data_IF_945209769053
#
_entry.id   IF_945209769053
#
_cell.length_a   1.000
_cell.length_b   1.000
_cell.length_c   1.000
_cell.angle_alpha   90.00
_cell.angle_beta   90.00
_cell.angle_gamma   90.00
#
_symmetry.space_group_name_H-M   'P 1'
#
loop_
_entity.id
_entity.type
_entity.pdbx_description
1 polymer ?
#
# COMPACT_ATOMS: atom_id res chain seq x y z
N UNK A 1 -3.63 -56.24 14.21
CA UNK A 1 -3.73 -55.26 14.34
C UNK A 1 -5.27 -54.71 13.57
N UNK A 2 -5.55 -53.46 13.92
CA UNK A 2 -7.06 -53.07 14.35
C UNK A 2 -7.49 -52.74 13.34
N UNK A 3 -9.27 -53.25 12.97
CA UNK A 3 -10.04 -53.29 12.72
C UNK A 3 -10.64 -51.90 12.57
N UNK A 4 -11.36 -51.48 11.93
CA UNK A 4 -12.14 -49.93 11.93
C UNK A 4 -13.75 -50.63 13.06
N UNK A 5 -13.97 -49.61 13.69
CA UNK A 5 -15.34 -49.50 14.23
C UNK A 5 -15.64 -48.15 15.20
N UNK A 6 -16.13 -47.39 14.41
CA UNK A 6 -16.71 -45.72 14.86
C UNK A 6 -17.89 -46.14 15.29
N UNK A 7 -18.40 -46.41 16.62
CA UNK A 7 -19.77 -46.89 16.94
C UNK A 7 -20.54 -45.29 17.34
N UNK A 8 -21.48 -45.42 16.72
CA UNK A 8 -22.47 -44.53 17.14
C UNK A 8 -23.28 -44.54 18.03
N UNK A 9 -23.07 -43.63 19.37
CA UNK A 9 -23.93 -43.39 20.74
C UNK A 9 -24.48 -42.12 20.94
N UNK A 10 -26.09 -42.06 20.53
CA UNK A 10 -26.49 -40.92 21.21
C UNK A 10 -26.55 -39.47 21.33
N UNK A 11 -27.37 -38.65 20.30
CA UNK A 11 -28.42 -37.14 20.64
C UNK A 11 -29.43 -37.97 21.95
N UNK A 12 -29.85 -36.77 22.47
CA UNK A 12 -30.10 -35.67 23.13
C UNK A 12 -30.25 -35.77 24.72
N UNK A 13 -29.34 -34.56 25.50
CA UNK A 13 -30.07 -34.60 26.79
C UNK A 13 -30.30 -33.12 26.97
N UNK A 14 -31.52 -32.65 26.35
CA UNK A 14 -31.74 -31.32 26.68
C UNK A 14 -33.07 -31.94 27.61
N UNK A 15 -32.77 -31.59 29.07
CA UNK A 15 -33.82 -31.68 30.03
C UNK A 15 -33.46 -30.87 31.76
N UNK A 16 -32.19 -30.85 31.75
CA UNK A 16 -31.38 -30.64 33.03
C UNK A 16 -30.83 -29.38 33.34
N UNK A 17 -31.02 -28.02 33.01
CA UNK A 17 -30.67 -26.94 33.39
C UNK A 17 -31.72 -25.73 32.97
N UNK A 18 -32.65 -26.01 33.06
CA UNK A 18 -34.11 -25.13 32.76
C UNK A 18 -34.59 -24.43 34.13
N UNK A 19 -33.80 -24.82 35.36
CA UNK A 19 -34.26 -24.04 36.60
C UNK A 19 -33.32 -23.41 37.82
N UNK A 20 -31.95 -23.16 37.11
CA UNK A 20 -31.26 -22.06 37.85
C UNK A 20 -30.60 -20.95 37.24
N UNK A 21 -31.18 -20.68 36.29
CA UNK A 21 -30.74 -19.30 35.25
C UNK A 21 -32.61 -18.63 35.44
N UNK A 22 -32.82 -18.28 37.11
CA UNK A 22 -34.49 -17.80 36.90
C UNK A 22 -34.02 -17.29 38.33
N UNK A 23 -33.81 -16.00 38.77
CA UNK A 23 -34.11 -15.17 39.57
C UNK A 23 -32.18 -14.86 40.59
N UNK A 24 -31.84 -13.84 39.68
CA UNK A 24 -30.89 -13.33 39.87
C UNK A 24 -30.17 -12.64 39.15
N UNK A 25 -30.75 -12.07 38.15
CA UNK A 25 -30.91 -10.41 38.01
C UNK A 25 -29.88 -9.37 38.99
N UNK A 26 -28.61 -9.42 38.63
CA UNK A 26 -28.29 -8.31 38.87
C UNK A 26 -26.73 -8.10 37.72
N UNK A 27 -26.26 -7.07 37.16
CA UNK A 27 -24.95 -6.89 36.96
C UNK A 27 -25.06 -6.98 35.05
N UNK A 28 -25.80 -6.21 34.21
CA UNK A 28 -25.14 -4.66 33.65
C UNK A 28 -24.53 -5.00 32.19
N UNK A 29 -25.34 -5.28 30.92
CA UNK A 29 -24.98 -4.70 30.02
C UNK A 29 -26.90 -4.60 29.08
N UNK A 30 -27.00 -3.45 28.56
CA UNK A 30 -27.36 -2.53 27.51
C UNK A 30 -28.05 -1.41 28.28
N UNK A 31 -27.57 -0.12 27.50
CA UNK A 31 -28.00 0.78 27.94
C UNK A 31 -29.14 1.74 26.39
N UNK A 32 -30.08 0.95 26.56
CA UNK A 32 -31.05 2.12 25.59
C UNK A 32 -32.55 1.86 26.14
N UNK A 33 -32.89 3.51 26.77
CA UNK A 33 -33.76 4.08 26.76
C UNK A 33 -34.47 4.07 28.41
N UNK A 34 -34.75 5.11 28.96
CA UNK A 34 -35.98 5.02 29.66
C UNK A 34 -36.09 4.78 31.40
N UNK A 35 -36.81 5.74 31.80
CA UNK A 35 -37.36 5.81 33.25
C UNK A 35 -36.67 6.16 34.44
N UNK A 36 -35.30 7.03 34.15
CA UNK A 36 -35.81 7.36 35.83
C UNK A 36 -35.81 8.90 35.14
N UNK A 37 -37.46 9.14 36.35
CA UNK A 37 -37.88 10.79 36.02
C UNK A 37 -36.79 11.70 37.27
N UNK A 38 -36.10 12.09 36.10
CA UNK A 38 -35.36 12.74 36.58
C UNK A 38 -36.05 14.37 36.04
N UNK A 39 -36.86 14.92 36.78
CA UNK A 39 -37.80 16.13 36.79
C UNK A 39 -36.76 17.48 36.05
N UNK A 40 -37.88 17.87 34.90
CA UNK A 40 -37.14 18.91 34.06
C UNK A 40 -36.34 19.95 35.13
N UNK A 41 -35.54 20.07 34.89
CA UNK A 41 -34.69 21.49 35.23
C UNK A 41 -34.15 22.12 33.76
N UNK A 42 -35.27 22.78 33.04
CA UNK A 42 -35.01 23.80 32.22
C UNK A 42 -34.43 25.05 33.13
N UNK A 43 -33.38 25.06 33.41
CA UNK A 43 -32.58 26.16 33.88
C UNK A 43 -32.75 27.28 32.71
N UNK A 44 -33.12 27.88 32.25
CA UNK A 44 -33.12 29.21 31.58
C UNK A 44 -32.04 29.91 31.44
N UNK A 45 -31.21 29.21 30.84
CA UNK A 45 -29.63 30.06 30.49
C UNK A 45 -29.52 30.17 29.90
N UNK A 46 -29.30 31.08 28.77
CA UNK A 46 -29.30 31.53 27.29
C UNK A 46 -27.80 31.93 27.17
N UNK A 47 -27.38 30.41 26.93
CA UNK A 47 -26.05 30.21 26.31
C UNK A 47 -26.04 29.15 25.36
N UNK A 48 -26.14 30.08 24.36
CA UNK A 48 -25.70 29.41 22.92
C UNK A 48 -25.27 28.10 22.64
N UNK A 49 -26.06 27.52 22.00
CA UNK A 49 -25.02 26.13 21.26
C UNK A 49 -23.98 26.60 20.15
N UNK A 50 -22.74 26.78 20.96
CA UNK A 50 -21.61 26.62 20.56
C UNK A 50 -21.30 25.60 19.31
N UNK A 51 -21.93 25.88 18.47
CA UNK A 51 -21.97 24.90 16.83
C UNK A 51 -20.22 24.11 17.30
N UNK A 52 -19.71 22.93 17.41
CA UNK A 52 -18.70 22.50 16.45
C UNK A 52 -18.92 22.63 14.78
N UNK A 53 -18.33 23.89 14.49
CA UNK A 53 -17.67 24.17 13.38
C UNK A 53 -16.50 23.32 13.08
N UNK A 54 -16.72 22.34 12.54
CA UNK A 54 -15.59 21.31 11.59
C UNK A 54 -14.36 21.72 12.03
N UNK A 55 -14.12 21.07 12.47
CA UNK A 55 -12.33 20.81 12.68
C UNK A 55 -12.09 20.20 11.14
N UNK A 56 -12.56 20.94 10.09
CA UNK A 56 -11.70 20.49 9.09
C UNK A 56 -10.21 20.49 8.67
N UNK A 57 -9.70 18.92 8.30
CA UNK A 57 -8.56 18.65 8.64
C UNK A 57 -7.94 19.44 6.91
N UNK A 58 -6.88 20.39 7.21
CA UNK A 58 -6.75 21.30 6.12
C UNK A 58 -6.42 20.76 5.33
N UNK A 59 -6.87 20.00 4.13
CA UNK A 59 -6.39 19.73 2.85
C UNK A 59 -4.90 19.68 2.72
N UNK A 60 -4.20 18.78 2.38
CA UNK A 60 -2.59 18.87 2.22
C UNK A 60 -2.90 19.17 0.84
N UNK A 61 -2.00 20.44 -0.21
CA UNK A 61 -2.06 20.48 -1.59
C UNK A 61 -1.29 19.56 -2.08
N UNK A 62 -2.39 18.75 -2.76
CA UNK A 62 -1.83 17.69 -3.83
C UNK A 62 -0.97 18.11 -4.43
N UNK A 63 0.61 18.55 -4.65
CA UNK A 63 1.16 18.31 -5.58
C UNK A 63 0.76 17.65 -7.14
N UNK A 64 1.01 18.27 -8.22
CA UNK A 64 0.43 17.58 -9.39
C UNK A 64 1.25 15.84 -9.19
N UNK A 65 0.20 15.45 -9.60
CA UNK A 65 1.10 14.11 -10.08
C UNK A 65 1.97 13.35 -11.24
N UNK A 66 2.72 12.94 -10.79
CA UNK A 66 3.56 12.31 -11.81
C UNK A 66 2.87 11.96 -13.28
N UNK A 67 3.45 12.66 -13.90
CA UNK A 67 2.81 12.05 -15.76
C UNK A 67 4.20 11.24 -16.06
N UNK A 68 3.69 10.19 -17.15
CA UNK A 68 4.75 9.68 -17.63
C UNK A 68 5.50 10.63 -18.45
N UNK A 69 6.67 10.75 -18.72
CA UNK A 69 7.97 11.26 -20.26
C UNK A 69 8.28 10.51 -20.99
N UNK A 70 8.87 10.98 -21.92
CA UNK A 70 9.52 10.55 -23.05
C UNK A 70 10.80 9.94 -22.13
N UNK A 71 11.03 8.47 -22.41
CA UNK A 71 12.72 8.06 -21.84
C UNK A 71 13.26 8.41 -23.09
N UNK A 72 14.42 9.38 -22.37
CA UNK A 72 15.50 9.67 -23.48
C UNK A 72 17.05 9.53 -23.26
N UNK A 73 17.33 8.33 -22.98
CA UNK A 73 18.91 7.58 -22.82
C UNK A 73 19.97 8.41 -22.94
N UNK A 74 20.93 8.58 -22.37
CA UNK A 74 22.04 9.19 -22.49
C UNK A 74 23.27 7.88 -23.23
N UNK A 75 24.41 8.44 -23.66
CA UNK A 75 24.57 7.56 -24.25
C UNK A 75 25.07 6.00 -23.81
N UNK A 76 25.40 6.17 -22.40
CA UNK A 76 25.57 5.03 -21.21
C UNK A 76 24.23 4.14 -21.55
N UNK A 77 22.86 4.50 -21.48
CA UNK A 77 21.81 4.01 -21.29
C UNK A 77 21.02 4.06 -20.08
N UNK A 78 21.33 5.50 -19.52
CA UNK A 78 21.02 5.63 -18.05
C UNK A 78 19.71 6.71 -18.59
N UNK A 79 19.04 6.92 -17.88
CA UNK A 79 17.66 8.00 -17.71
C UNK A 79 17.16 8.52 -16.22
N UNK A 80 16.66 9.93 -16.14
CA UNK A 80 15.99 10.18 -14.63
C UNK A 80 14.91 10.87 -15.45
N UNK A 81 14.13 10.64 -15.00
CA UNK A 81 12.59 11.61 -15.04
C UNK A 81 12.45 13.17 -14.67
N UNK A 82 12.33 13.71 -15.78
CA UNK A 82 12.76 15.69 -15.26
C UNK A 82 12.27 16.19 -13.68
N UNK A 83 11.05 15.30 -13.72
CA UNK A 83 10.43 15.80 -12.47
C UNK A 83 10.80 14.22 -11.28
N UNK A 84 11.50 13.95 -11.52
CA UNK A 84 12.20 12.85 -10.10
C UNK A 84 13.41 14.17 -9.21
N UNK A 85 12.98 14.30 -7.88
CA UNK A 85 13.65 14.69 -7.41
C UNK A 85 15.11 14.19 -7.15
N UNK A 86 15.97 14.94 -7.13
CA UNK A 86 17.67 13.82 -6.18
C UNK A 86 17.22 14.05 -5.12
N UNK A 87 17.78 12.60 -4.46
CA UNK A 87 17.27 11.99 -3.34
C UNK A 87 19.27 12.16 -3.34
N UNK A 88 19.40 12.15 -1.91
CA UNK A 88 20.98 11.61 -1.32
C UNK A 88 20.49 10.43 -0.78
N UNK A 89 21.49 9.39 -0.02
CA UNK A 89 21.48 7.95 0.31
C UNK A 89 20.69 8.11 2.11
N UNK A 90 20.91 9.39 2.30
CA UNK A 90 20.74 9.66 3.50
C UNK A 90 18.72 10.11 3.88
N UNK A 91 18.58 10.72 2.74
CA UNK A 91 16.83 11.00 2.46
C UNK A 91 15.41 10.09 1.68
N UNK A 92 16.37 8.96 2.62
CA UNK A 92 14.89 7.19 2.25
C UNK A 92 13.57 7.83 2.63
N UNK A 93 13.80 8.64 3.77
CA UNK A 93 12.30 9.01 4.37
C UNK A 93 11.77 10.38 3.58
N UNK A 94 12.46 11.34 3.06
CA UNK A 94 11.87 11.77 1.91
C UNK A 94 11.42 11.77 0.77
N UNK A 95 12.44 10.86 0.26
CA UNK A 95 11.97 9.57 -0.69
C UNK A 95 10.80 9.01 -0.49
N UNK A 96 10.10 8.09 0.03
CA UNK A 96 9.34 7.13 0.76
C UNK A 96 8.18 8.48 0.75
N UNK A 97 8.48 9.71 1.05
CA UNK A 97 7.26 10.63 1.44
C UNK A 97 6.95 11.42 0.15
N UNK A 98 7.73 11.01 -0.50
CA UNK A 98 7.69 12.30 -2.47
C UNK A 98 6.24 11.02 -2.74
N UNK A 99 6.57 9.14 -2.79
CA UNK A 99 6.33 8.82 -3.62
C UNK A 99 4.55 8.13 -2.69
N UNK A 100 4.72 8.63 -1.67
CA UNK A 100 3.19 8.37 -0.35
C UNK A 100 2.83 9.70 -1.16
N UNK A 101 2.93 10.86 -1.28
CA UNK A 101 2.42 11.94 -1.96
C UNK A 101 2.08 11.68 -3.01
N UNK A 102 3.10 11.25 -4.25
CA UNK A 102 2.56 11.08 -5.47
C UNK A 102 1.01 10.03 -5.83
N UNK A 103 1.77 9.11 -4.34
CA UNK A 103 0.15 7.87 -4.70
C UNK A 103 1.34 6.69 -5.63
N UNK A 104 2.58 6.55 -5.89
CA UNK A 104 3.17 5.80 -6.96
C UNK A 104 3.37 4.33 -5.81
N UNK A 105 2.89 3.40 -6.83
CA UNK A 105 3.56 1.68 -6.57
C UNK A 105 4.85 2.11 -7.64
N UNK A 106 5.53 1.13 -7.09
CA UNK A 106 7.18 1.18 -7.67
C UNK A 106 7.43 -0.87 -8.14
N UNK A 107 8.67 -0.78 -9.15
CA UNK A 107 9.13 -2.04 -9.15
C UNK A 107 10.49 -1.95 -10.06
N UNK A 108 11.17 -2.81 -9.43
CA UNK A 108 12.65 -2.50 -9.93
C UNK A 108 13.13 -3.90 -10.68
N UNK A 109 13.41 -3.56 -12.02
CA UNK A 109 14.10 -4.58 -12.51
C UNK A 109 15.56 -3.94 -12.64
N UNK A 110 16.43 -5.52 -12.09
CA UNK A 110 17.69 -5.62 -12.48
C UNK A 110 18.75 -6.08 -13.54
N UNK A 111 19.42 -5.26 -14.47
CA UNK A 111 20.37 -5.82 -14.78
C UNK A 111 21.43 -7.23 -14.27
N UNK A 112 20.93 -7.27 -13.08
CA UNK A 112 21.47 -8.81 -12.60
C UNK A 112 20.95 -9.98 -13.10
N UNK A 113 19.60 -9.71 -13.59
CA UNK A 113 18.63 -10.83 -13.38
C UNK A 113 18.79 -11.35 -14.66
N UNK A 114 18.97 -10.19 -15.77
CA UNK A 114 19.61 -10.83 -16.82
C UNK A 114 20.18 -11.76 -17.38
N UNK A 115 20.23 -12.87 -18.41
CA UNK A 115 21.11 -13.85 -18.65
C UNK A 115 22.42 -13.16 -18.42
N UNK A 116 23.76 -14.19 -18.31
CA UNK A 116 25.15 -13.52 -18.21
C UNK A 116 25.48 -13.60 -19.51
N UNK A 117 25.27 -13.81 -20.70
CA UNK A 117 25.72 -13.22 -22.11
C UNK A 117 24.87 -12.69 -22.80
N UNK A 118 24.30 -11.31 -22.19
CA UNK A 118 23.35 -10.57 -22.42
C UNK A 118 24.36 -9.78 -22.63
N UNK A 119 24.18 -8.74 -23.91
CA UNK A 119 25.10 -8.36 -24.35
C UNK A 119 25.30 -6.33 -23.52
N UNK A 120 24.36 -6.36 -22.66
CA UNK A 120 24.54 -5.12 -21.65
C UNK A 120 25.47 -6.21 -20.22
N UNK A 121 25.12 -6.85 -19.84
CA UNK A 121 25.93 -7.87 -19.09
C UNK A 121 27.33 -7.95 -19.36
N UNK A 122 27.57 -8.66 -20.24
CA UNK A 122 28.96 -8.75 -20.73
C UNK A 122 29.78 -7.21 -20.84
N UNK A 123 29.29 -6.04 -21.38
CA UNK A 123 29.59 -5.17 -21.26
C UNK A 123 30.04 -4.57 -20.01
N UNK A 124 29.11 -4.63 -19.22
CA UNK A 124 29.34 -4.31 -17.31
C UNK A 124 30.36 -5.05 -16.75
N UNK A 125 29.80 -6.02 -16.90
CA UNK A 125 30.60 -7.14 -15.99
C UNK A 125 31.64 -8.00 -16.57
N UNK A 126 32.11 -7.36 -17.85
CA UNK A 126 32.93 -8.20 -18.54
C UNK A 126 34.25 -7.60 -18.44
N UNK A 127 35.23 -8.07 -19.01
CA UNK A 127 36.54 -7.50 -18.80
C UNK A 127 36.73 -6.16 -19.63
N UNK A 128 36.20 -5.96 -20.29
CA UNK A 128 36.39 -4.61 -20.62
C UNK A 128 35.83 -3.36 -19.92
N UNK A 129 35.30 -3.65 -19.01
CA UNK A 129 34.54 -2.85 -17.78
C UNK A 129 33.92 -1.42 -18.17
N UNK A 130 32.77 -1.88 -19.19
CA UNK A 130 32.00 -0.53 -19.82
C UNK A 130 30.98 -0.78 -19.12
N UNK A 131 30.44 0.67 -18.83
CA UNK A 131 28.95 0.95 -17.98
C UNK A 131 28.38 1.09 -19.08
N UNK A 132 28.23 0.98 -20.18
CA UNK A 132 27.19 1.26 -21.01
C UNK A 132 26.06 0.13 -21.13
N UNK A 133 25.03 0.75 -20.61
CA UNK A 133 23.88 -0.72 -20.77
C UNK A 133 23.14 -0.12 -21.70
N UNK A 134 23.09 0.66 -22.76
CA UNK A 134 22.51 0.97 -23.91
C UNK A 134 21.96 -0.05 -24.56
N UNK A 135 21.92 -1.27 -24.65
CA UNK A 135 22.09 -2.45 -24.97
C UNK A 135 20.82 -2.82 -24.16
N UNK A 136 21.00 -2.72 -23.09
CA UNK A 136 19.47 -3.61 -22.25
C UNK A 136 18.12 -2.91 -22.40
N UNK A 137 17.19 -3.52 -22.43
CA UNK A 137 15.79 -3.29 -22.41
C UNK A 137 15.16 -3.90 -21.11
N UNK A 138 14.81 -3.01 -20.26
CA UNK A 138 14.65 -3.89 -18.65
C UNK A 138 13.00 -4.11 -19.09
N UNK A 139 12.91 -5.20 -18.50
CA UNK A 139 11.15 -6.15 -18.70
C UNK A 139 10.09 -5.46 -17.95
N UNK A 140 9.41 -4.52 -18.58
CA UNK A 140 8.09 -3.78 -18.30
C UNK A 140 7.09 -4.94 -17.04
N UNK A 141 6.87 -4.22 -16.28
CA UNK A 141 5.81 -5.29 -14.83
C UNK A 141 4.62 -5.80 -15.95
N UNK A 142 4.28 -6.59 -15.18
CA UNK A 142 2.75 -7.13 -15.40
C UNK A 142 1.57 -5.63 -15.14
N UNK A 143 0.60 -6.21 -15.82
CA UNK A 143 -0.41 -4.70 -15.59
C UNK A 143 -0.03 -3.33 -16.61
N UNK A 144 -0.88 -2.87 -16.25
CA UNK A 144 -1.45 -1.42 -17.28
C UNK A 144 -0.52 -0.13 -15.99
N UNK A 145 -0.31 1.41 -17.12
CA UNK A 145 -0.12 2.55 -16.34
C UNK A 145 1.82 2.52 -15.89
N UNK A 146 2.53 1.60 -15.82
CA UNK A 146 3.85 1.49 -15.65
C UNK A 146 4.68 2.50 -16.78
N UNK A 147 4.85 3.12 -15.69
CA UNK A 147 5.92 3.80 -17.20
C UNK A 147 7.55 4.23 -16.03
N UNK A 148 8.61 4.47 -16.72
CA UNK A 148 10.00 4.71 -16.20
C UNK A 148 10.22 5.97 -15.40
N UNK A 149 10.58 5.55 -13.93
CA UNK A 149 11.21 6.84 -13.46
C UNK A 149 12.94 7.14 -13.20
N UNK A 150 13.47 6.02 -13.16
CA UNK A 150 14.66 6.09 -13.61
C UNK A 150 15.55 5.26 -13.37
N UNK A 151 16.74 4.91 -14.63
CA UNK A 151 17.42 4.25 -14.89
C UNK A 151 19.13 4.36 -14.38
N UNK A 152 19.52 3.94 -13.44
CA UNK A 152 20.49 4.51 -12.94
C UNK A 152 21.61 2.94 -12.41
N UNK A 153 22.48 3.57 -12.00
CA UNK A 153 23.68 2.54 -11.68
C UNK A 153 23.59 2.63 -9.64
N UNK A 154 23.62 1.46 -9.55
CA UNK A 154 23.13 1.69 -8.04
C UNK A 154 24.84 1.13 -6.99
N UNK A 155 25.80 1.22 -7.91
CA UNK A 155 27.29 0.63 -8.28
C UNK A 155 27.86 -0.59 -6.81
N UNK A 156 27.25 -1.54 -6.14
CA UNK A 156 27.28 -2.32 -5.58
C UNK A 156 26.37 -3.23 -6.29
N UNK A 157 25.38 -3.32 -6.38
CA UNK A 157 24.63 -4.44 -7.27
C UNK A 157 24.08 -4.51 -8.72
N UNK A 158 24.45 -3.19 -9.60
CA UNK A 158 24.82 -2.68 -11.04
C UNK A 158 23.25 -2.32 -10.92
N UNK A 159 23.26 -2.15 -12.29
CA UNK A 159 22.16 -1.23 -12.94
C UNK A 159 20.88 -1.48 -12.74
N UNK A 160 19.91 -0.76 -12.47
CA UNK A 160 18.40 -0.76 -12.09
C UNK A 160 17.80 0.11 -12.82
N UNK A 161 16.31 -0.59 -13.32
CA UNK A 161 15.12 0.48 -13.64
C UNK A 161 14.16 -0.04 -12.92
N UNK A 162 13.95 1.80 -12.31
CA UNK A 162 12.69 1.92 -11.19
C UNK A 162 11.44 2.16 -12.36
N UNK A 163 10.53 1.62 -12.36
CA UNK A 163 9.72 1.58 -12.95
C UNK A 163 8.48 2.02 -12.03
N UNK A 164 7.37 2.61 -12.32
CA UNK A 164 6.43 3.05 -11.23
C UNK A 164 5.48 3.17 -12.35
N UNK A 165 3.82 3.35 -11.31
CA UNK A 165 2.36 3.76 -11.56
C UNK A 165 1.45 4.48 -10.77
N UNK A 166 0.18 4.70 -10.82
CA UNK A 166 -0.25 5.46 -10.03
C UNK A 166 -1.63 4.25 -9.41
N UNK A 167 -0.93 4.00 -8.03
CA UNK A 167 -2.04 3.06 -7.45
C UNK A 167 -3.59 3.10 -7.44
N UNK A 168 -3.71 4.13 -8.11
CA UNK A 168 -5.72 4.25 -7.96
C UNK A 168 -6.24 4.09 -9.36
N UNK A 169 -4.99 3.70 -10.50
CA UNK A 169 -5.24 2.99 -11.95
C UNK A 169 -5.97 1.89 -11.91
N UNK A 170 -5.54 1.13 -11.11
CA UNK A 170 -6.14 -0.15 -11.37
C UNK A 170 -7.49 -0.35 -11.12
N UNK A 171 -8.39 0.69 -11.12
CA UNK A 171 -9.80 -0.14 -11.27
C UNK A 171 -10.75 0.49 -12.52
N UNK A 172 -10.46 1.23 -13.36
CA UNK A 172 -10.91 1.31 -14.53
C UNK A 172 -10.69 0.80 -15.82
N UNK A 173 -9.82 -0.34 -16.33
CA UNK A 173 -9.86 -0.87 -17.02
C UNK A 173 -10.44 -2.70 -17.37
N UNK A 174 -11.10 -2.42 -16.77
CA UNK A 174 -11.94 -3.84 -17.17
C UNK A 174 -13.42 -4.46 -17.50
N UNK A 175 -13.46 -3.69 -18.50
CA UNK A 175 -14.88 -3.83 -19.45
C UNK A 175 -15.00 -3.04 -20.57
N UNK A 176 -14.42 -4.14 -21.38
CA UNK A 176 -14.88 -3.35 -23.06
C UNK A 176 -15.16 -4.95 -23.46
#
# INVERSE_FOLDING_TARGET
>A
MRRFLISYWMLPIAVLVWAAFSITAAIQQEPIKAALGLGALICACGLTWHSWKGYTSKARPRSAALQAAPVQRDSEGYWTHPAHPSFDEDQAEEARAWFGVQQLEYHIAYLESEAEDHPAVVAYWGDAGDSNISAWEPPRPEGEGWFVLSIHDTEDWGPVCVWVRHAAQQGRGGAA
#
